data_IF_805023943833
#
_entry.id   IF_805023943833
#
_cell.length_a   1.000
_cell.length_b   1.000
_cell.length_c   1.000
_cell.angle_alpha   90.00
_cell.angle_beta   90.00
_cell.angle_gamma   90.00
#
_symmetry.space_group_name_H-M   'P 1'
#
loop_
_entity.id
_entity.type
_entity.pdbx_description
1 polymer ?
#
# COMPACT_ATOMS: atom_id res chain seq x y z
N UNK A 1 0.62 10.10 4.27
CA UNK A 1 -0.01 9.18 4.53
C UNK A 1 -0.63 8.46 3.46
N UNK A 2 -1.90 8.20 3.00
CA UNK A 2 -2.96 7.56 2.29
C UNK A 2 -2.27 8.08 0.74
N UNK A 3 -1.82 8.70 0.40
CA UNK A 3 -0.64 8.48 -0.91
C UNK A 3 0.69 8.34 -1.28
N UNK A 4 1.33 9.21 -0.60
CA UNK A 4 2.84 8.52 -0.71
C UNK A 4 3.12 7.03 0.02
N UNK A 5 2.67 7.23 1.32
CA UNK A 5 2.88 6.33 2.31
C UNK A 5 2.08 4.54 1.83
N UNK A 6 0.94 5.14 1.31
CA UNK A 6 0.15 3.67 0.91
C UNK A 6 0.56 3.40 -0.16
N UNK A 7 1.25 4.11 -1.30
CA UNK A 7 2.08 3.68 -2.49
C UNK A 7 3.11 2.97 -2.24
N UNK A 8 4.08 3.82 -1.15
CA UNK A 8 5.65 3.11 -0.92
C UNK A 8 5.38 1.67 -0.44
N UNK A 9 4.15 1.58 1.01
CA UNK A 9 3.69 0.26 1.33
C UNK A 9 3.49 -0.71 0.43
N UNK A 10 2.51 -0.73 -0.40
CA UNK A 10 2.21 -1.41 -1.98
C UNK A 10 3.71 -2.15 -2.86
N UNK A 11 4.28 -1.08 -3.17
CA UNK A 11 5.18 -1.15 -3.75
C UNK A 11 6.43 -2.16 -2.62
N UNK A 12 6.45 -2.01 -1.58
CA UNK A 12 7.02 -2.43 -0.49
C UNK A 12 8.28 -2.20 -0.35
N UNK A 13 8.47 -0.83 -0.45
CA UNK A 13 9.99 -0.04 -0.50
C UNK A 13 10.10 0.14 1.12
N UNK A 14 12.08 -0.65 1.10
CA UNK A 14 12.21 -0.52 2.41
C UNK A 14 12.23 0.54 3.59
N UNK A 15 11.84 0.56 4.65
CA UNK A 15 11.38 1.06 5.60
C UNK A 15 12.38 2.56 5.88
N UNK A 16 13.38 1.70 5.73
CA UNK A 16 14.89 3.19 6.07
C UNK A 16 14.60 3.91 4.65
N UNK A 17 14.57 3.41 3.58
CA UNK A 17 14.55 4.57 2.21
C UNK A 17 13.52 5.26 2.36
N UNK A 18 12.08 4.63 2.76
CA UNK A 18 10.70 5.45 3.05
C UNK A 18 10.98 6.60 4.19
N UNK A 19 11.81 5.82 5.48
CA UNK A 19 12.06 7.21 6.27
C UNK A 19 13.33 8.53 5.77
N UNK A 20 14.25 7.52 4.92
CA UNK A 20 15.19 8.94 4.52
C UNK A 20 14.56 9.87 3.64
N UNK A 21 13.64 9.25 2.87
CA UNK A 21 12.77 9.97 1.91
C UNK A 21 11.75 11.06 2.82
N UNK A 22 11.26 11.30 3.90
CA UNK A 22 10.57 11.66 4.03
C UNK A 22 11.23 12.54 4.83
N UNK A 23 12.28 12.34 5.83
CA UNK A 23 13.46 13.45 6.24
C UNK A 23 14.05 14.43 5.21
N UNK A 24 13.84 13.81 3.91
CA UNK A 24 14.82 14.90 3.03
C UNK A 24 13.74 16.13 2.75
N UNK A 25 12.60 15.38 2.29
CA UNK A 25 11.06 16.03 2.11
C UNK A 25 10.72 16.75 2.52
N UNK A 26 10.42 16.76 3.64
CA UNK A 26 9.59 18.15 4.93
C UNK A 26 10.28 18.54 5.53
N UNK A 27 9.97 19.95 5.91
CA UNK A 27 10.41 20.49 6.85
C UNK A 27 10.23 20.59 8.36
N UNK A 28 9.26 19.63 8.69
CA UNK A 28 8.80 19.24 10.12
C UNK A 28 9.59 17.77 10.27
N UNK A 29 10.08 17.63 9.52
CA UNK A 29 10.74 16.11 9.56
C UNK A 29 12.13 16.09 10.43
N UNK A 30 11.46 15.47 11.96
CA UNK A 30 12.23 15.45 12.83
C UNK A 30 12.24 13.89 13.37
N UNK A 31 13.36 12.94 14.11
CA UNK A 31 13.53 11.67 14.17
C UNK A 31 12.67 11.08 15.11
N UNK A 32 12.12 11.84 16.25
CA UNK A 32 11.48 11.96 16.99
C UNK A 32 9.57 11.30 16.56
N UNK A 33 9.15 12.81 15.52
CA UNK A 33 7.66 12.57 14.78
C UNK A 33 8.16 11.30 13.78
N UNK A 34 8.95 11.30 13.06
CA UNK A 34 9.31 10.25 11.81
C UNK A 34 9.17 8.99 12.03
N UNK A 35 9.65 8.42 12.75
CA UNK A 35 10.34 7.36 13.64
C UNK A 35 8.73 6.46 13.84
N UNK A 36 8.01 7.48 14.51
CA UNK A 36 6.78 6.16 14.61
C UNK A 36 5.42 6.46 13.27
N UNK A 37 5.72 7.10 12.95
CA UNK A 37 4.76 7.64 11.54
C UNK A 37 5.38 6.46 9.93
N UNK A 38 6.60 6.57 9.83
CA UNK A 38 6.98 5.79 9.22
C UNK A 38 7.06 4.78 9.30
N UNK A 39 7.74 3.60 10.23
CA UNK A 39 7.82 2.75 11.02
C UNK A 39 6.36 1.95 11.01
N UNK A 40 5.45 2.96 11.98
CA UNK A 40 4.35 2.55 12.28
C UNK A 40 2.91 2.49 11.73
N UNK A 41 2.42 3.40 11.69
CA UNK A 41 1.14 4.16 11.01
C UNK A 41 1.56 4.18 9.37
N UNK A 42 2.48 4.48 8.49
CA UNK A 42 2.32 4.57 7.13
C UNK A 42 3.27 2.74 6.86
N UNK A 43 4.09 2.02 7.24
CA UNK A 43 4.64 1.17 6.88
C UNK A 43 4.49 -0.52 7.53
N UNK A 44 3.60 0.02 8.73
CA UNK A 44 2.97 -0.96 9.28
C UNK A 44 4.32 -2.58 9.60
N UNK A 45 5.44 -1.85 9.73
CA UNK A 45 6.73 -2.45 9.82
C UNK A 45 7.11 -3.14 11.60
N UNK A 46 6.19 -2.57 12.02
CA UNK A 46 5.96 -2.73 14.12
C UNK A 46 5.16 -3.77 14.59
N UNK A 47 4.99 -4.73 12.97
CA UNK A 47 3.75 -5.80 13.11
C UNK A 47 2.30 -5.49 13.81
N UNK A 48 2.16 -3.79 14.25
CA UNK A 48 1.04 -3.33 14.39
C UNK A 48 0.85 -2.84 16.26
N UNK A 49 1.97 -2.52 16.44
CA UNK A 49 2.40 -1.85 17.97
C UNK A 49 1.96 -1.08 17.97
N UNK A 50 1.47 -0.07 16.99
CA UNK A 50 1.41 0.95 17.50
C UNK A 50 -0.11 1.39 16.68
N UNK A 51 -0.22 0.82 15.56
CA UNK A 51 -1.68 0.77 14.46
C UNK A 51 -2.05 -0.96 13.79
N UNK A 52 -3.26 -0.85 14.41
CA UNK A 52 -3.84 -2.31 14.62
C UNK A 52 -4.04 -2.89 13.04
N UNK A 53 -3.82 -2.21 12.09
CA UNK A 53 -3.84 -2.69 10.53
C UNK A 53 -3.01 -1.66 9.56
N UNK A 54 -2.82 -2.11 8.80
CA UNK A 54 -1.95 -1.42 7.82
C UNK A 54 -2.87 -0.38 7.15
N UNK A 55 -1.94 0.86 7.00
CA UNK A 55 -3.04 2.13 6.08
C UNK A 55 -2.86 1.95 4.28
N UNK A 56 -3.45 0.82 4.41
CA UNK A 56 -3.50 0.60 2.66
C UNK A 56 -4.76 1.10 1.80
N UNK A 57 -5.15 1.27 1.01
CA UNK A 57 -6.74 1.65 0.04
C UNK A 57 -5.82 1.23 -1.16
N UNK A 58 -6.91 1.46 -2.13
CA UNK A 58 -7.28 0.97 -3.35
C UNK A 58 -7.69 2.52 -3.82
N UNK A 59 -7.55 2.89 -5.73
CA UNK A 59 -8.15 3.82 -6.23
C UNK A 59 -9.22 4.70 -5.12
N UNK A 60 -10.37 4.01 -4.79
CA UNK A 60 -11.83 3.87 -4.41
C UNK A 60 -11.92 4.94 -3.29
N UNK A 61 -10.85 4.99 -2.52
CA UNK A 61 -10.10 5.63 -1.54
C UNK A 61 -10.27 6.85 -1.97
N UNK A 62 -9.11 7.05 -2.59
CA UNK A 62 -8.37 8.21 -3.47
C UNK A 62 -9.29 9.05 -4.08
N UNK A 63 -9.87 8.55 -4.75
CA UNK A 63 -11.75 9.41 -5.65
C UNK A 63 -12.47 9.89 -4.49
N UNK A 64 -12.69 9.09 -3.52
CA UNK A 64 -13.42 9.61 -2.36
C UNK A 64 -13.36 11.31 -1.62
N UNK A 65 -11.95 10.52 -1.44
CA UNK A 65 -11.25 11.69 -0.14
C UNK A 65 -10.72 12.86 -0.92
N UNK A 66 -11.03 12.98 -2.26
CA UNK A 66 -9.49 14.05 -3.11
C UNK A 66 -10.91 14.53 -4.35
N UNK A 67 -9.96 15.45 -5.03
CA UNK A 67 -10.44 15.59 -6.13
C UNK A 67 -10.23 15.22 -7.86
N UNK A 68 -9.36 14.34 -7.45
CA UNK A 68 -8.50 13.34 -8.51
C UNK A 68 -9.67 12.52 -8.98
N UNK A 69 -9.28 13.54 -10.93
CA UNK A 69 -10.65 12.61 -11.61
C UNK A 69 -10.13 11.18 -11.79
N UNK A 70 -11.30 10.47 -11.81
CA UNK A 70 -11.55 8.68 -12.18
C UNK A 70 -10.19 9.02 -13.56
N UNK A 71 -8.92 8.48 -13.90
CA UNK A 71 -8.33 7.84 -15.33
C UNK A 71 -7.80 6.49 -14.79
N UNK A 72 -8.22 5.89 -15.50
CA UNK A 72 -8.37 4.37 -15.82
C UNK A 72 -6.99 3.82 -15.47
N UNK A 73 -5.69 4.41 -16.14
CA UNK A 73 -4.70 3.93 -16.16
C UNK A 73 -3.72 3.81 -14.67
N UNK A 74 -3.97 5.17 -13.56
CA UNK A 74 -3.65 5.09 -12.52
C UNK A 74 -4.25 4.43 -11.26
N UNK A 75 -6.18 4.15 -11.49
CA UNK A 75 -6.54 3.28 -10.74
C UNK A 75 -6.55 1.77 -11.23
N UNK A 76 -6.23 1.27 -12.68
CA UNK A 76 -5.87 0.32 -12.00
C UNK A 76 -4.82 -0.25 -11.48
N UNK A 77 -3.34 0.51 -11.93
CA UNK A 77 -2.18 0.02 -11.29
C UNK A 77 -2.61 0.29 -9.88
N UNK A 78 -2.82 0.98 -9.06
CA UNK A 78 -3.13 1.05 -8.13
C UNK A 78 -4.07 -0.16 -6.63
N UNK A 79 -5.07 -0.23 -7.78
CA UNK A 79 -5.96 -1.42 -7.51
C UNK A 79 -5.13 -3.08 -7.46
N UNK A 80 -4.54 -2.71 -8.16
CA UNK A 80 -3.50 -4.14 -9.08
C UNK A 80 -2.69 -4.55 -7.94
N UNK A 81 -1.67 -3.46 -7.36
CA UNK A 81 -1.05 -3.28 -6.10
C UNK A 81 -1.62 -3.51 -4.99
N UNK A 82 -2.58 -2.80 -4.68
CA UNK A 82 -3.38 -3.32 -3.49
C UNK A 82 -3.99 -4.88 -3.43
N UNK A 83 -4.73 -5.05 -4.68
CA UNK A 83 -4.51 -5.88 -4.35
C UNK A 83 -3.65 -7.89 -4.11
N UNK A 84 -2.41 -7.24 -4.92
CA UNK A 84 -1.20 -7.88 -5.34
C UNK A 84 -0.73 -7.82 -3.86
N UNK A 85 -1.19 -6.72 -2.86
CA UNK A 85 -0.37 -6.47 -1.29
C UNK A 85 -0.77 -7.95 -0.89
N UNK A 86 -2.71 -7.54 -0.94
CA UNK A 86 -3.11 -8.28 0.55
C UNK A 86 -3.25 -10.04 -0.28
N UNK A 87 -2.93 -9.96 -1.33
CA UNK A 87 -3.01 -11.72 -2.15
C UNK A 87 -1.69 -12.26 -1.10
N UNK A 88 -0.60 -11.54 -1.34
CA UNK A 88 1.13 -11.94 -0.85
C UNK A 88 1.00 -12.20 0.41
N UNK A 89 0.39 -11.04 1.20
CA UNK A 89 0.46 -10.97 2.83
C UNK A 89 -0.87 -11.48 3.59
N UNK A 90 -1.49 -12.27 2.83
CA UNK A 90 -3.07 -12.13 3.42
C UNK A 90 -2.99 -13.19 5.21
N UNK A 91 -2.01 -14.13 4.61
CA UNK A 91 -1.05 -15.17 5.77
C UNK A 91 -1.12 -14.50 7.25
N UNK A 92 -0.67 -13.24 6.75
CA UNK A 92 -0.26 -12.05 7.59
C UNK A 92 -1.78 -11.91 8.66
N UNK A 93 -2.10 -11.72 8.44
CA UNK A 93 -3.74 -10.85 8.04
C UNK A 93 -5.02 -11.72 8.97
N UNK A 94 -4.93 -13.02 9.08
CA UNK A 94 -6.04 -14.13 9.06
C UNK A 94 -6.87 -13.86 10.30
N UNK A 95 -6.02 -13.13 11.34
CA UNK A 95 -6.11 -13.64 13.09
C UNK A 95 -6.86 -11.85 13.30
N UNK A 96 -6.33 -10.99 11.72
CA UNK A 96 -6.69 -9.77 12.24
C UNK A 96 -8.31 -9.36 11.86
N UNK A 97 -8.95 -8.99 12.99
CA UNK A 97 -10.43 -8.74 12.88
C UNK A 97 -10.75 -7.53 12.04
N UNK A 98 -9.86 -6.10 11.93
CA UNK A 98 -10.07 -5.28 11.01
C UNK A 98 -10.27 -5.52 8.90
N UNK A 99 -9.00 -6.58 9.27
CA UNK A 99 -8.85 -7.06 7.96
C UNK A 99 -9.72 -8.38 7.47
N UNK A 100 -10.79 -8.67 8.41
CA UNK A 100 -11.20 -9.70 7.71
C UNK A 100 -12.43 -9.24 6.34
N UNK A 101 -12.85 -8.46 6.32
CA UNK A 101 -13.94 -7.82 5.43
C UNK A 101 -12.82 -8.26 3.69
N UNK A 102 -11.31 -7.83 3.95
CA UNK A 102 -10.65 -7.53 2.92
C UNK A 102 -10.43 -8.63 2.31
N UNK A 103 -9.71 -9.31 3.41
CA UNK A 103 -9.41 -10.87 2.83
C UNK A 103 -10.72 -11.90 2.08
N UNK A 104 -11.89 -11.72 2.91
CA UNK A 104 -13.14 -12.15 2.21
C UNK A 104 -13.51 -11.55 1.16
N UNK A 105 -13.63 -10.36 0.75
CA UNK A 105 -13.30 -9.92 -0.66
C UNK A 105 -12.60 -10.30 -1.61
N UNK A 106 -10.81 -10.47 -1.30
CA UNK A 106 -10.11 -11.60 -1.91
C UNK A 106 -10.19 -12.79 -2.66
N UNK A 107 -10.74 -13.35 -1.13
CA UNK A 107 -11.05 -15.01 -1.12
C UNK A 107 -12.16 -15.38 -2.51
N UNK A 108 -13.42 -14.00 -2.49
CA UNK A 108 -14.41 -14.24 -3.28
C UNK A 108 -14.07 -13.80 -4.60
N UNK A 109 -12.91 -12.65 -5.15
CA UNK A 109 -12.44 -12.49 -6.23
C UNK A 109 -12.49 -13.64 -7.57
N UNK A 110 -12.71 -13.69 -8.41
CA UNK A 110 -12.97 -14.37 -9.50
C UNK A 110 -11.43 -14.36 -9.98
N UNK A 111 -10.81 -15.86 -10.21
CA UNK A 111 -9.39 -15.63 -10.21
C UNK A 111 -8.85 -15.43 -11.64
N UNK A 112 -9.26 -15.10 -12.78
CA UNK A 112 -8.85 -14.31 -13.84
C UNK A 112 -8.72 -12.89 -13.28
N UNK A 113 -9.91 -12.53 -12.86
CA UNK A 113 -9.66 -10.76 -12.50
C UNK A 113 -8.28 -10.60 -11.24
N UNK A 114 -8.18 -11.77 -10.33
CA UNK A 114 -7.12 -11.54 -9.32
C UNK A 114 -5.81 -11.88 -10.60
N UNK A 115 -5.94 -12.47 -11.23
CA UNK A 115 -4.79 -12.89 -12.48
C UNK A 115 -4.39 -11.88 -13.32
N UNK A 116 -5.32 -10.95 -13.78
CA UNK A 116 -5.19 -9.61 -13.77
C UNK A 116 -4.39 -8.19 -13.32
N UNK A 117 -5.24 -8.48 -12.10
CA UNK A 117 -4.09 -7.41 -11.45
C UNK A 117 -3.16 -7.83 -10.77
N UNK A 118 -2.67 -9.15 -10.33
CA UNK A 118 -1.39 -9.65 -10.37
C UNK A 118 -0.24 -9.44 -11.87
N UNK A 119 -0.56 -9.49 -12.95
CA UNK A 119 -0.01 -9.44 -13.84
C UNK A 119 -0.09 -7.86 -14.17
N UNK A 120 -0.89 -6.86 -13.86
CA UNK A 120 -0.77 -5.16 -14.47
C UNK A 120 0.57 -4.67 -12.83
N UNK A 121 0.09 -5.37 -11.92
CA UNK A 121 1.03 -4.55 -10.65
C UNK A 121 2.47 -5.28 -10.95
N UNK A 122 2.86 -6.39 -11.36
CA UNK A 122 4.37 -6.93 -11.67
C UNK A 122 4.67 -6.40 -13.08
N UNK A 123 4.06 -6.15 -13.59
CA UNK A 123 4.45 -5.12 -15.28
C UNK A 123 4.97 -3.98 -14.57
N UNK A 124 4.12 -2.81 -13.77
CA UNK A 124 4.20 -2.04 -13.70
C UNK A 124 5.69 -1.80 -12.61
N UNK A 125 5.64 -2.79 -11.42
CA UNK A 125 6.73 -2.92 -10.31
C UNK A 125 8.23 -3.24 -11.72
N UNK A 126 7.82 -4.27 -12.25
CA UNK A 126 9.29 -4.23 -13.12
C UNK A 126 9.45 -3.18 -14.14
N UNK A 127 8.66 -2.17 -14.21
CA UNK A 127 8.98 -1.13 -15.36
C UNK A 127 9.40 -0.56 -14.59
N UNK A 128 9.37 -0.11 -12.98
CA UNK A 128 9.80 0.81 -12.37
C UNK A 128 11.39 0.84 -11.82
N UNK A 129 11.61 -0.61 -11.48
CA UNK A 129 13.00 -1.33 -10.90
C UNK A 129 13.81 -1.69 -12.43
N UNK A 130 13.57 -1.72 -13.43
CA UNK A 130 14.11 -2.21 -14.11
C UNK A 130 15.26 -1.13 -15.08
N UNK A 131 14.22 0.18 -14.60
CA UNK A 131 14.65 1.43 -15.77
C UNK A 131 15.80 1.85 -14.36
N UNK A 132 16.69 1.41 -13.29
CA UNK A 132 17.61 1.96 -13.20
C UNK A 132 19.04 0.95 -13.01
#
# INVERSE_FOLDING_TARGET
>A
LMILGNIFLLLEIKPNEVYEFFMKNYIDAYDWVMVGNVYGMSGFSDGGSITTKPYISSSNYLLKMSDYSKNESWCEILDALYWRFLYKYSFKFDKNPRMKMQIALLNKMPKEKLENHLLVAKKFIDDIFITN
#
